data_IF_635266695107
#
_entry.id   IF_635266695107
#
_cell.length_a   1.000
_cell.length_b   1.000
_cell.length_c   1.000
_cell.angle_alpha   90.00
_cell.angle_beta   90.00
_cell.angle_gamma   90.00
#
_symmetry.space_group_name_H-M   'P 1'
#
loop_
_entity.id
_entity.type
_entity.pdbx_description
1 polymer ?
#
# COMPACT_ATOMS: atom_id res chain seq x y z
N UNK A 1 3.54 -19.82 26.70
CA UNK A 1 3.13 -18.27 26.07
C UNK A 1 2.33 -18.19 24.88
N UNK A 2 0.85 -17.66 25.67
CA UNK A 2 0.14 -17.22 25.04
C UNK A 2 0.15 -15.77 24.44
N UNK A 3 0.47 -15.75 23.15
CA UNK A 3 0.34 -14.67 22.43
C UNK A 3 -0.64 -13.91 22.02
N UNK A 4 -1.09 -12.85 22.14
CA UNK A 4 -2.15 -12.54 21.84
C UNK A 4 -2.17 -11.37 20.71
N UNK A 5 -2.42 -11.71 19.63
CA UNK A 5 -2.61 -11.21 18.78
C UNK A 5 -3.68 -10.18 18.80
N UNK A 6 -4.86 -10.14 19.60
CA UNK A 6 -6.40 -9.63 19.09
C UNK A 6 -5.80 -8.30 19.96
N UNK A 7 -4.53 -7.45 20.06
CA UNK A 7 -5.43 -6.07 20.34
C UNK A 7 -5.20 -5.05 19.35
N UNK A 8 -4.89 -5.44 17.78
CA UNK A 8 -4.67 -4.34 16.98
C UNK A 8 -5.77 -4.62 15.64
N UNK A 9 -6.91 -5.29 15.84
CA UNK A 9 -7.65 -5.50 15.35
C UNK A 9 -9.46 -5.68 15.73
N UNK A 10 -10.08 -4.47 14.82
CA UNK A 10 -11.38 -4.41 15.11
C UNK A 10 -12.03 -5.17 14.18
N UNK A 11 -13.53 -5.72 14.37
CA UNK A 11 -13.77 -6.39 13.31
C UNK A 11 -15.36 -6.01 13.00
N UNK A 12 -15.64 -5.71 11.57
CA UNK A 12 -16.28 -4.94 10.90
C UNK A 12 -17.37 -6.55 10.55
N UNK A 13 -18.62 -6.14 11.47
CA UNK A 13 -19.41 -7.72 11.34
C UNK A 13 -20.33 -7.21 9.67
N UNK A 14 -20.69 -8.39 9.21
CA UNK A 14 -21.25 -8.47 7.79
C UNK A 14 -22.91 -9.09 8.18
N UNK A 15 -23.80 -9.42 7.65
CA UNK A 15 -24.95 -10.36 7.96
C UNK A 15 -25.05 -11.84 8.16
N UNK A 16 -23.48 -12.15 7.67
CA UNK A 16 -23.56 -13.56 8.08
C UNK A 16 -22.24 -13.44 9.20
N UNK A 17 -22.49 -14.82 10.03
CA UNK A 17 -21.74 -14.63 11.28
C UNK A 17 -20.05 -15.01 10.97
N UNK A 18 -19.99 -15.78 9.65
CA UNK A 18 -19.42 -16.21 9.40
C UNK A 18 -17.86 -15.96 8.31
N UNK A 19 -18.64 -14.75 7.95
CA UNK A 19 -17.96 -13.58 7.15
C UNK A 19 -17.61 -12.17 8.13
N UNK A 20 -16.61 -11.54 8.07
CA UNK A 20 -16.10 -10.29 8.71
C UNK A 20 -14.41 -9.94 7.93
N UNK A 21 -15.08 -8.54 8.13
CA UNK A 21 -13.78 -7.49 7.54
C UNK A 21 -12.98 -7.41 8.86
N UNK A 22 -11.57 -7.20 8.75
CA UNK A 22 -10.70 -6.84 9.43
C UNK A 22 -10.16 -5.92 9.51
N UNK A 23 -10.26 -4.53 10.70
CA UNK A 23 -9.52 -3.48 10.28
C UNK A 23 -7.91 -3.47 10.80
N UNK A 24 -6.87 -2.99 9.82
CA UNK A 24 -5.34 -2.94 9.69
C UNK A 24 -5.01 -1.79 9.77
N UNK A 25 -3.81 -1.61 10.12
CA UNK A 25 -3.31 -0.02 9.81
C UNK A 25 -2.26 0.17 8.28
N UNK A 26 -2.39 0.72 7.14
CA UNK A 26 -1.98 0.18 6.48
C UNK A 26 -0.65 0.77 6.24
N UNK A 27 0.30 1.98 7.21
CA UNK A 27 1.46 1.56 7.69
C UNK A 27 2.20 0.36 7.76
N UNK A 28 1.28 -0.22 9.15
CA UNK A 28 2.00 -1.65 9.56
C UNK A 28 1.73 -2.89 8.90
N UNK A 29 0.74 -3.15 7.70
CA UNK A 29 0.79 -3.67 6.81
C UNK A 29 1.55 -3.66 5.50
N UNK A 30 1.88 -2.45 5.36
CA UNK A 30 3.30 -2.38 4.32
C UNK A 30 4.89 -2.75 4.97
N UNK A 31 5.05 -2.15 6.18
CA UNK A 31 5.86 -2.44 6.51
C UNK A 31 6.47 -3.70 7.18
N UNK A 32 5.30 -4.83 7.47
CA UNK A 32 5.20 -6.16 7.67
C UNK A 32 5.53 -6.58 6.57
N UNK A 33 5.21 -6.26 4.79
CA UNK A 33 5.44 -6.57 3.54
C UNK A 33 6.84 -6.37 3.15
N UNK A 34 7.51 -5.25 4.07
CA UNK A 34 8.09 -4.41 2.84
C UNK A 34 9.88 -4.56 3.98
N UNK A 35 9.94 -4.46 5.35
CA UNK A 35 10.09 -4.91 6.24
C UNK A 35 10.83 -5.74 7.33
N UNK A 36 12.17 -6.23 7.54
CA UNK A 36 12.39 -6.61 8.53
C UNK A 36 12.92 -5.55 8.89
N UNK A 37 12.34 -5.76 10.35
CA UNK A 37 12.78 -5.05 11.50
C UNK A 37 12.74 -5.92 12.77
N UNK A 38 13.91 -6.24 13.41
CA UNK A 38 14.82 -5.85 14.36
C UNK A 38 13.55 -5.58 15.99
N UNK A 39 12.92 -6.63 16.27
CA UNK A 39 13.32 -7.03 17.79
C UNK A 39 12.36 -8.56 17.71
N UNK A 40 12.91 -9.69 18.62
CA UNK A 40 12.19 -10.65 18.60
C UNK A 40 11.01 -11.75 17.84
N UNK A 41 12.24 -12.69 17.28
CA UNK A 41 12.33 -14.13 17.20
C UNK A 41 11.03 -14.18 16.01
N UNK A 42 11.03 -15.23 14.64
CA UNK A 42 10.49 -16.01 14.26
C UNK A 42 9.48 -16.07 13.51
N UNK A 43 9.28 -15.38 12.47
CA UNK A 43 8.71 -15.44 11.19
C UNK A 43 9.31 -15.21 10.07
N UNK A 44 9.42 -16.09 9.18
CA UNK A 44 10.12 -16.10 7.81
C UNK A 44 9.25 -15.15 6.86
N UNK A 45 10.10 -13.81 6.12
CA UNK A 45 9.63 -12.68 5.75
C UNK A 45 8.89 -13.27 4.55
N UNK A 46 7.78 -12.20 3.67
CA UNK A 46 7.64 -12.71 2.32
C UNK A 46 9.01 -12.49 1.25
N UNK A 47 9.16 -10.92 0.84
CA UNK A 47 9.49 -10.72 0.12
C UNK A 47 11.34 -10.73 -0.12
N UNK A 48 11.88 -10.27 1.42
CA UNK A 48 13.45 -10.58 1.70
C UNK A 48 13.82 -12.28 1.80
N UNK A 49 12.79 -12.87 2.37
CA UNK A 49 12.94 -14.49 2.60
C UNK A 49 13.47 -14.70 1.41
N UNK A 50 13.47 -14.44 0.29
CA UNK A 50 14.10 -14.49 -1.42
C UNK A 50 15.35 -13.64 -1.31
N UNK A 51 16.67 -14.39 -1.26
CA UNK A 51 17.89 -13.88 -1.64
C UNK A 51 18.16 -13.43 -3.17
N UNK A 52 17.12 -13.16 -4.02
CA UNK A 52 17.48 -12.80 -5.65
C UNK A 52 16.73 -11.31 -5.39
N UNK A 53 15.53 -11.24 -4.22
CA UNK A 53 15.09 -10.14 -3.99
C UNK A 53 15.62 -8.97 -3.80
N UNK A 54 15.86 -7.48 -4.44
CA UNK A 54 16.16 -6.39 -3.72
C UNK A 54 15.36 -5.51 -4.11
N UNK A 55 15.00 -4.57 -2.87
CA UNK A 55 13.90 -3.31 -2.38
C UNK A 55 15.12 -2.04 -2.83
N UNK A 56 15.15 -1.34 -3.60
CA UNK A 56 15.49 0.12 -4.21
C UNK A 56 14.46 1.02 -3.64
N UNK A 57 14.62 1.55 -1.98
CA UNK A 57 14.27 3.23 -1.76
C UNK A 57 14.35 3.76 -2.25
N UNK A 58 13.55 5.50 -2.21
CA UNK A 58 13.81 6.38 -3.34
C UNK A 58 14.56 6.44 -4.50
N UNK A 59 13.87 5.50 -5.33
CA UNK A 59 13.98 5.23 -6.37
C UNK A 59 12.96 6.03 -7.16
N UNK A 60 12.53 7.07 -8.55
CA UNK A 60 11.37 7.39 -8.80
C UNK A 60 11.39 7.16 -9.97
N UNK A 61 10.82 6.34 -10.22
CA UNK A 61 10.30 6.22 -11.90
C UNK A 61 9.80 7.25 -12.36
N UNK A 62 10.97 7.96 -13.36
CA UNK A 62 10.29 9.30 -14.22
C UNK A 62 9.86 8.93 -15.69
N UNK A 63 10.43 7.45 -16.47
CA UNK A 63 9.71 7.37 -17.81
C UNK A 63 9.89 6.02 -17.34
N UNK A 64 9.23 5.18 -18.60
CA UNK A 64 9.33 3.52 -18.42
C UNK A 64 8.65 3.23 -20.22
N UNK A 65 9.74 2.33 -20.53
CA UNK A 65 9.42 1.79 -22.10
C UNK A 65 9.16 0.69 -22.01
N UNK A 66 7.85 -0.08 -22.02
CA UNK A 66 7.77 -1.27 -22.38
C UNK A 66 8.06 -2.12 -23.02
N UNK A 67 8.84 -1.75 -24.40
CA UNK A 67 8.62 -2.10 -25.71
C UNK A 67 10.28 -2.65 -25.60
N UNK A 68 11.14 -1.36 -24.84
CA UNK A 68 12.58 -1.95 -25.23
C UNK A 68 12.77 -2.45 -23.74
N UNK A 69 11.96 -2.58 -22.28
CA UNK A 69 12.12 -3.08 -20.86
C UNK A 69 12.70 -1.74 -20.43
N UNK A 70 13.17 -0.65 -20.82
CA UNK A 70 13.73 0.33 -19.81
C UNK A 70 13.32 1.17 -18.76
N UNK A 71 13.65 1.54 -18.39
CA UNK A 71 13.34 2.41 -17.45
C UNK A 71 14.38 3.52 -16.58
N UNK A 72 13.79 4.70 -16.74
CA UNK A 72 14.39 5.95 -16.53
C UNK A 72 13.94 6.20 -14.75
N UNK A 73 15.20 6.00 -14.10
CA UNK A 73 14.82 6.32 -12.80
C UNK A 73 15.66 7.71 -11.96
N UNK A 74 14.60 8.25 -11.57
CA UNK A 74 15.16 9.89 -10.49
C UNK A 74 15.49 9.54 -9.06
N UNK A 75 17.11 9.55 -8.55
CA UNK A 75 17.30 9.78 -7.56
C UNK A 75 17.63 10.84 -6.93
N UNK A 76 17.37 10.97 -5.65
CA UNK A 76 17.57 12.74 -5.00
C UNK A 76 18.90 12.98 -4.96
N UNK A 77 19.34 13.99 -5.62
CA UNK A 77 20.62 14.70 -5.66
C UNK A 77 21.45 14.11 -7.04
N UNK A 78 20.96 13.36 -7.78
CA UNK A 78 21.41 12.47 -8.79
C UNK A 78 20.84 12.50 -10.21
N UNK A 79 21.67 12.35 -11.27
CA UNK A 79 21.22 12.36 -12.45
C UNK A 79 20.30 11.60 -12.36
N UNK A 80 19.66 11.37 -13.35
CA UNK A 80 18.58 9.84 -13.79
C UNK A 80 19.41 8.97 -14.55
N UNK A 81 18.99 7.84 -13.85
CA UNK A 81 19.92 6.28 -14.57
C UNK A 81 19.02 5.75 -14.90
N UNK A 82 19.36 5.04 -16.09
CA UNK A 82 18.66 4.26 -17.23
C UNK A 82 19.06 2.93 -16.80
N UNK A 83 18.21 1.90 -16.75
CA UNK A 83 18.42 0.58 -16.20
C UNK A 83 17.16 -0.59 -17.67
N UNK A 84 17.76 -1.31 -17.27
CA UNK A 84 16.94 -2.72 -18.20
C UNK A 84 16.01 -3.61 -17.69
N UNK A 85 15.15 -4.22 -18.12
CA UNK A 85 14.93 -5.49 -17.30
C UNK A 85 13.99 -6.40 -18.29
N UNK A 86 14.12 -7.55 -18.17
CA UNK A 86 13.25 -8.49 -18.86
C UNK A 86 11.92 -8.14 -18.79
N UNK A 87 11.48 -7.86 -17.99
CA UNK A 87 10.11 -8.08 -17.42
C UNK A 87 9.60 -6.83 -16.33
N UNK A 88 8.66 -6.06 -16.72
CA UNK A 88 8.24 -4.87 -15.64
C UNK A 88 6.67 -4.78 -15.49
N UNK A 89 6.51 -5.11 -14.17
CA UNK A 89 5.70 -5.13 -13.34
C UNK A 89 4.97 -3.85 -12.71
N UNK A 90 4.47 -2.70 -13.14
CA UNK A 90 3.34 -1.62 -12.63
C UNK A 90 2.69 -1.90 -11.00
N UNK A 91 3.36 -1.43 -9.69
CA UNK A 91 2.49 -1.38 -8.99
C UNK A 91 3.17 -0.26 -8.37
N UNK A 92 2.35 1.15 -9.13
CA UNK A 92 3.27 2.11 -8.87
C UNK A 92 1.92 2.84 -8.66
N UNK A 93 0.45 2.66 -8.23
CA UNK A 93 -0.93 3.11 -7.76
C UNK A 93 -1.52 3.94 -9.02
N UNK A 94 -2.59 4.60 -8.11
CA UNK A 94 -3.52 5.49 -8.95
C UNK A 94 -2.54 6.31 -10.40
N UNK A 95 -1.69 6.83 -9.66
CA UNK A 95 -1.19 7.63 -10.33
C UNK A 95 0.12 7.29 -11.81
N UNK A 96 0.26 6.17 -11.64
CA UNK A 96 1.61 5.24 -12.14
C UNK A 96 2.05 6.13 -13.71
N UNK A 97 2.80 5.69 -13.63
CA UNK A 97 4.36 6.14 -14.69
C UNK A 97 3.96 5.05 -15.70
N UNK A 98 4.13 3.75 -15.30
CA UNK A 98 3.91 2.57 -16.38
C UNK A 98 2.97 2.60 -17.13
N UNK A 99 1.67 2.81 -16.61
CA UNK A 99 0.61 2.72 -17.14
C UNK A 99 0.13 3.68 -18.04
N UNK A 100 0.63 5.27 -17.90
CA UNK A 100 0.88 5.91 -18.30
C UNK A 100 1.58 6.03 -20.22
N UNK A 101 2.84 4.79 -19.82
CA UNK A 101 3.39 4.55 -21.22
C UNK A 101 2.91 3.54 -22.46
N UNK A 102 1.36 3.02 -21.77
CA UNK A 102 0.39 2.07 -22.61
C UNK A 102 -0.25 3.20 -22.65
N UNK A 103 -0.72 4.27 -22.25
CA UNK A 103 -1.85 5.16 -22.76
C UNK A 103 -0.99 5.86 -23.74
N UNK A 104 -0.14 5.54 -24.26
CA UNK A 104 0.41 6.10 -25.39
C UNK A 104 0.21 5.19 -26.60
N UNK A 105 0.08 3.90 -26.33
CA UNK A 105 -0.09 2.83 -27.50
C UNK A 105 -1.08 2.63 -28.22
N UNK A 106 -1.01 1.77 -29.27
CA UNK A 106 -2.34 1.72 -29.54
C UNK A 106 -3.20 0.21 -29.11
N UNK A 107 -4.62 0.47 -29.02
CA UNK A 107 -5.02 -0.48 -28.99
C UNK A 107 -5.68 -0.79 -27.33
N UNK A 108 -5.39 0.63 -26.74
CA UNK A 108 -4.84 0.88 -24.82
C UNK A 108 -6.55 1.28 -24.96
N UNK A 109 -7.46 0.84 -24.11
CA UNK A 109 -8.58 1.93 -23.54
C UNK A 109 -8.27 2.03 -22.19
N UNK A 110 -8.65 3.22 -21.68
CA UNK A 110 -8.65 4.19 -20.38
C UNK A 110 -9.68 5.08 -19.75
N UNK A 111 -10.21 4.83 -18.67
CA UNK A 111 -10.99 5.88 -18.84
C UNK A 111 -10.98 6.60 -16.61
N UNK A 112 -10.53 8.13 -16.71
CA UNK A 112 -10.31 8.49 -15.49
C UNK A 112 -11.55 9.12 -15.03
N UNK A 113 -12.23 9.31 -13.92
CA UNK A 113 -13.67 10.14 -13.16
C UNK A 113 -12.67 10.56 -12.07
N UNK A 114 -12.90 11.57 -11.90
CA UNK A 114 -12.88 11.92 -10.75
C UNK A 114 -14.11 12.32 -9.88
N UNK A 115 -14.85 11.59 -9.02
CA UNK A 115 -16.23 11.90 -7.89
C UNK A 115 -16.16 13.17 -7.74
N UNK A 116 -17.28 13.67 -7.29
CA UNK A 116 -17.20 15.12 -6.66
C UNK A 116 -17.31 15.47 -5.14
N UNK A 117 -17.02 13.96 -4.69
CA UNK A 117 -16.59 14.17 -3.31
C UNK A 117 -14.95 13.63 -2.66
N UNK A 118 -14.34 14.60 -1.84
CA UNK A 118 -13.39 14.42 -1.30
C UNK A 118 -13.87 13.57 0.09
N UNK A 119 -12.28 12.86 0.80
CA UNK A 119 -12.50 12.70 1.86
C UNK A 119 -11.27 13.52 2.92
N UNK A 120 -11.61 13.27 4.28
CA UNK A 120 -10.65 13.65 5.03
C UNK A 120 -10.21 12.85 6.28
N UNK A 121 -9.15 12.31 6.89
CA UNK A 121 -9.29 11.81 8.06
C UNK A 121 -9.20 12.47 9.32
N UNK A 122 -10.09 11.76 10.09
CA UNK A 122 -10.10 12.24 11.52
C UNK A 122 -9.70 11.70 12.19
N UNK A 123 -9.16 11.82 13.36
CA UNK A 123 -8.57 10.92 14.69
C UNK A 123 -9.69 11.16 15.95
N UNK A 124 -10.22 9.95 16.57
CA UNK A 124 -10.57 10.20 17.67
C UNK A 124 -9.79 9.59 18.38
N UNK A 125 -9.03 10.16 19.79
CA UNK A 125 -8.55 9.87 20.61
C UNK A 125 -8.85 8.72 21.46
N UNK A 126 -8.33 7.81 22.35
CA UNK A 126 -8.88 7.52 23.39
C UNK A 126 -9.10 7.62 24.50
N UNK A 127 -9.92 7.24 25.12
CA UNK A 127 -10.85 7.87 26.30
C UNK A 127 -10.32 7.01 27.91
N UNK A 128 -9.24 7.27 28.59
CA UNK A 128 -9.35 6.70 29.84
C UNK A 128 -8.63 5.16 29.01
N UNK A 129 -7.79 4.67 28.74
CA UNK A 129 -7.92 3.60 28.24
C UNK A 129 -8.59 2.81 27.22
N UNK A 130 -10.18 3.14 27.49
CA UNK A 130 -11.02 2.91 26.16
C UNK A 130 -11.62 3.47 25.14
N UNK A 131 -12.27 3.16 24.15
CA UNK A 131 -12.36 3.16 22.86
C UNK A 131 -14.05 3.19 22.48
N UNK A 132 -14.51 4.28 23.15
CA UNK A 132 -16.12 4.07 23.34
C UNK A 132 -16.28 4.93 21.90
N UNK A 133 -16.61 4.66 21.03
CA UNK A 133 -17.19 5.48 19.86
C UNK A 133 -19.05 5.60 20.09
N UNK A 134 -19.59 5.30 21.21
CA UNK A 134 -20.54 5.24 21.45
C UNK A 134 -21.57 6.61 22.02
N UNK A 135 -20.13 6.96 22.69
CA UNK A 135 -20.63 8.37 23.02
C UNK A 135 -19.95 10.30 22.25
N UNK A 136 -19.73 9.73 21.14
CA UNK A 136 -19.30 10.72 20.12
C UNK A 136 -20.46 11.89 19.23
N UNK A 137 -21.84 11.46 19.56
CA UNK A 137 -23.05 11.87 18.90
C UNK A 137 -22.84 12.21 17.38
N UNK A 138 -21.91 11.79 16.77
CA UNK A 138 -21.65 12.09 15.13
C UNK A 138 -22.89 12.02 14.06
N UNK A 139 -23.34 13.06 13.82
CA UNK A 139 -24.83 12.98 13.11
C UNK A 139 -23.92 12.05 11.68
N UNK A 140 -23.53 10.53 11.73
CA UNK A 140 -23.57 10.00 10.55
C UNK A 140 -25.17 9.65 9.68
N UNK A 141 -25.25 9.68 9.07
CA UNK A 141 -26.61 8.95 8.07
C UNK A 141 -26.81 7.68 8.50
N UNK A 142 -28.37 7.01 8.69
CA UNK A 142 -28.47 6.11 8.55
C UNK A 142 -28.17 5.14 7.25
#
# INVERSE_FOLDING_TARGET
>A
MHVSLLDEVSMLMFMKPEKYILSVDRAHLNRELLTAQTSTCCLFTAAEKYSNTKLYFGHKIIECNAELGTLSIKRSGQLPLEVTYDLIVGCDGAFSTVRKQFMRQTRFNYSQEYIPHGYMELTIPPRDGDVSVSDLGLPWPP
#
